data_IF_531575277105
#
_entry.id   IF_531575277105
#
_cell.length_a   1.000
_cell.length_b   1.000
_cell.length_c   1.000
_cell.angle_alpha   90.00
_cell.angle_beta   90.00
_cell.angle_gamma   90.00
#
_symmetry.space_group_name_H-M   'P 1'
#
loop_
_entity.id
_entity.type
_entity.pdbx_description
1 polymer ?
#
# COMPACT_ATOMS: atom_id res chain seq x y z
N UNK A 1 6.21 -5.43 17.15
CA UNK A 1 4.52 -5.49 17.77
C UNK A 1 4.81 -4.65 19.61
N UNK A 2 5.87 -5.56 20.12
CA UNK A 2 6.19 -5.13 22.23
C UNK A 2 6.04 -4.10 21.63
N UNK A 3 7.45 -3.38 20.95
CA UNK A 3 7.98 -2.05 21.28
C UNK A 3 6.90 -0.75 20.63
N UNK A 4 5.52 -1.29 20.12
CA UNK A 4 4.47 -0.10 19.49
C UNK A 4 4.05 0.13 20.83
N UNK A 5 3.67 -0.67 22.15
CA UNK A 5 3.38 0.12 23.35
C UNK A 5 1.77 -0.04 22.83
N UNK A 6 1.23 -0.63 22.15
CA UNK A 6 0.00 -0.91 21.81
C UNK A 6 -0.72 0.02 21.14
N UNK A 7 0.03 0.75 20.17
CA UNK A 7 -0.28 1.86 19.03
C UNK A 7 -0.07 0.59 17.92
N UNK A 8 -0.92 1.21 16.81
CA UNK A 8 -1.55 0.13 15.47
C UNK A 8 0.00 0.30 15.02
N UNK A 9 0.84 -1.17 14.53
CA UNK A 9 1.44 -0.75 13.41
C UNK A 9 0.77 -1.59 11.91
N UNK A 10 1.37 -0.35 10.93
CA UNK A 10 0.93 -0.80 9.81
C UNK A 10 2.00 -1.37 8.76
N UNK A 11 2.10 -2.70 8.51
CA UNK A 11 2.70 -2.89 7.34
C UNK A 11 2.46 -3.01 6.48
N UNK A 12 3.37 -2.82 5.54
CA UNK A 12 2.95 -2.92 3.77
C UNK A 12 3.09 -4.52 3.89
N UNK A 13 2.84 -5.05 2.24
CA UNK A 13 3.49 -6.42 1.74
C UNK A 13 4.46 -6.18 0.51
N UNK A 14 5.14 -6.88 0.06
CA UNK A 14 5.91 -6.75 -0.52
C UNK A 14 5.85 -6.04 -1.85
N UNK A 15 7.22 -4.96 -2.11
CA UNK A 15 6.73 -4.04 -3.05
C UNK A 15 7.84 -4.68 -4.35
N UNK A 16 8.53 -6.09 -4.28
CA UNK A 16 9.32 -6.46 -5.57
C UNK A 16 8.92 -6.11 -6.90
N UNK A 17 9.75 -5.48 -8.02
CA UNK A 17 9.24 -6.03 -9.26
C UNK A 17 9.50 -7.58 -9.65
N UNK A 18 8.72 -7.33 -10.75
CA UNK A 18 8.41 -8.77 -11.28
C UNK A 18 9.23 -10.15 -11.94
N UNK A 19 10.82 -9.72 -12.25
CA UNK A 19 11.94 -10.06 -12.46
C UNK A 19 12.43 -10.99 -11.51
N UNK A 20 11.98 -11.09 -10.34
CA UNK A 20 12.91 -11.26 -8.46
C UNK A 20 12.03 -11.63 -7.97
N UNK A 21 12.93 -13.05 -7.39
CA UNK A 21 12.89 -13.80 -5.72
C UNK A 21 13.28 -13.01 -4.69
N UNK A 22 13.01 -13.22 -3.57
CA UNK A 22 13.34 -12.98 -2.33
C UNK A 22 14.94 -12.74 -2.49
N UNK A 23 15.61 -13.80 -3.16
CA UNK A 23 17.07 -13.45 -3.52
C UNK A 23 17.65 -12.47 -4.35
N UNK A 24 17.08 -12.33 -5.54
CA UNK A 24 17.27 -11.05 -6.32
C UNK A 24 17.33 -9.88 -5.65
N UNK A 25 16.01 -9.34 -4.86
CA UNK A 25 16.26 -8.31 -3.98
C UNK A 25 17.54 -8.12 -3.23
N UNK A 26 18.07 -9.03 -2.50
CA UNK A 26 18.84 -8.76 -1.90
C UNK A 26 20.49 -8.63 -2.73
N UNK A 27 20.67 -8.71 -4.22
CA UNK A 27 21.40 -8.73 -5.23
C UNK A 27 21.56 -6.85 -5.47
N UNK A 28 20.73 -6.27 -5.19
CA UNK A 28 20.84 -4.60 -6.08
C UNK A 28 20.55 -4.63 -7.07
N UNK A 29 20.10 -5.49 -7.93
CA UNK A 29 19.24 -5.68 -9.10
C UNK A 29 18.23 -4.21 -8.97
N UNK A 30 18.39 -3.69 -10.24
CA UNK A 30 17.65 -2.46 -10.21
C UNK A 30 16.15 -3.16 -10.94
N UNK A 31 14.75 -2.93 -10.48
CA UNK A 31 13.54 -3.67 -10.84
C UNK A 31 12.74 -2.35 -11.54
N UNK A 32 12.65 -2.79 -12.39
CA UNK A 32 10.99 -1.64 -13.24
C UNK A 32 10.33 -1.09 -12.24
N UNK A 33 10.47 0.29 -12.01
CA UNK A 33 9.14 1.22 -11.27
C UNK A 33 7.84 1.00 -12.17
N UNK A 34 8.04 0.51 -13.42
CA UNK A 34 6.61 0.27 -14.03
C UNK A 34 6.27 -0.95 -13.72
N UNK A 35 5.25 -1.34 -14.48
CA UNK A 35 4.25 -2.82 -14.44
C UNK A 35 4.60 -3.73 -12.99
N UNK A 36 5.21 -4.86 -13.68
CA UNK A 36 4.74 -6.12 -12.33
C UNK A 36 5.26 -5.80 -11.21
N UNK A 37 4.91 -4.78 -10.33
CA UNK A 37 5.26 -4.74 -9.23
C UNK A 37 4.22 -5.07 -7.96
N UNK A 38 4.96 -4.59 -6.24
CA UNK A 38 4.07 -4.43 -5.62
C UNK A 38 2.76 -5.67 -5.57
N UNK A 39 1.45 -5.27 -5.70
CA UNK A 39 0.38 -6.10 -5.62
C UNK A 39 0.09 -7.13 -6.52
N UNK A 40 0.29 -6.46 -8.15
CA UNK A 40 0.46 -7.22 -9.39
C UNK A 40 1.53 -8.30 -9.24
N UNK A 41 2.67 -8.20 -8.79
CA UNK A 41 3.47 -9.03 -8.33
C UNK A 41 3.26 -10.56 -7.14
N UNK A 42 2.45 -10.18 -6.22
CA UNK A 42 2.27 -10.74 -5.15
C UNK A 42 0.83 -12.03 -5.64
N UNK A 43 0.06 -11.02 -6.36
CA UNK A 43 -0.77 -11.88 -6.85
C UNK A 43 -0.44 -12.88 -8.29
N UNK A 44 0.28 -12.60 -9.08
CA UNK A 44 0.97 -13.62 -9.62
C UNK A 44 1.93 -14.81 -8.88
N UNK A 45 1.98 -14.78 -7.71
CA UNK A 45 3.46 -15.43 -6.65
C UNK A 45 2.12 -15.78 -5.33
N UNK A 46 0.92 -16.64 -6.02
CA UNK A 46 0.18 -17.14 -4.62
C UNK A 46 1.06 -17.51 -3.20
N UNK A 47 1.53 -18.30 -3.58
CA UNK A 47 2.33 -19.54 -2.62
C UNK A 47 3.02 -18.46 -1.78
N UNK A 48 3.79 -17.43 -2.46
CA UNK A 48 4.39 -16.84 -1.62
C UNK A 48 3.66 -15.62 -0.91
N UNK A 49 2.95 -15.11 -1.48
CA UNK A 49 1.41 -14.30 -0.99
C UNK A 49 0.92 -14.29 0.17
N UNK A 50 0.29 -15.65 -0.29
CA UNK A 50 -0.54 -16.61 0.80
C UNK A 50 0.72 -16.95 2.19
N UNK A 51 2.15 -17.42 2.03
CA UNK A 51 2.87 -16.86 3.27
C UNK A 51 3.44 -15.91 3.95
N UNK A 52 3.30 -15.25 3.06
CA UNK A 52 3.22 -13.54 4.00
C UNK A 52 1.86 -13.56 4.96
N UNK A 53 0.94 -13.29 4.15
CA UNK A 53 -0.32 -12.85 4.57
C UNK A 53 -0.58 -14.34 5.64
N UNK A 54 0.04 -15.65 5.77
CA UNK A 54 -0.61 -15.56 7.20
C UNK A 54 0.43 -15.92 8.23
N UNK A 55 1.90 -15.39 8.09
CA UNK A 55 2.60 -14.74 9.24
C UNK A 55 2.19 -13.36 9.42
N UNK A 56 1.46 -12.38 8.79
CA UNK A 56 1.22 -11.62 9.12
C UNK A 56 -0.53 -11.56 10.06
N UNK A 57 -1.36 -12.12 9.59
CA UNK A 57 -2.40 -12.31 10.46
C UNK A 57 -2.22 -13.46 12.03
N UNK A 58 -0.93 -14.16 11.90
CA UNK A 58 -0.98 -14.87 13.19
C UNK A 58 0.22 -13.79 13.49
N UNK A 59 1.02 -12.70 13.37
CA UNK A 59 1.49 -11.68 14.15
C UNK A 59 0.55 -10.60 14.69
N UNK A 60 -0.53 -10.69 13.86
CA UNK A 60 -1.86 -9.65 14.42
C UNK A 60 -2.49 -10.11 15.65
N UNK A 61 -2.43 -11.68 15.65
CA UNK A 61 -2.77 -12.61 17.30
C UNK A 61 -1.87 -11.48 18.39
N UNK A 62 -0.82 -10.74 18.67
CA UNK A 62 -0.38 -10.50 18.99
C UNK A 62 0.17 -9.13 19.32
N UNK A 63 -1.16 -8.23 18.40
CA UNK A 63 -1.38 -6.95 18.84
C UNK A 63 -1.62 -5.92 17.73
N UNK A 64 -2.47 -4.87 17.78
CA UNK A 64 -2.63 -3.84 16.62
C UNK A 64 -1.85 -3.86 15.29
N UNK A 65 -2.10 -5.16 14.76
CA UNK A 65 -1.18 -4.40 12.90
C UNK A 65 -2.47 -4.93 12.14
N UNK A 66 -2.02 -3.64 11.42
CA UNK A 66 -2.83 -3.71 9.78
C UNK A 66 -1.54 -3.66 8.59
N UNK A 67 -2.29 -4.12 7.79
CA UNK A 67 -1.65 -4.87 6.62
C UNK A 67 -2.01 -3.79 5.48
N UNK A 68 -1.48 -3.43 4.89
CA UNK A 68 -1.66 -2.22 2.89
C UNK A 68 -0.84 -3.15 2.18
N UNK A 69 -1.37 -2.94 0.98
CA UNK A 69 -1.10 -3.51 -0.29
C UNK A 69 -0.71 -2.53 -1.04
N UNK A 70 0.79 -2.15 -1.46
CA UNK A 70 1.17 -1.46 -2.42
C UNK A 70 0.80 -1.59 -4.12
N UNK A 71 1.28 -0.21 -4.68
CA UNK A 71 0.72 -0.23 -6.38
C UNK A 71 -0.56 -0.93 -6.81
N UNK A 72 -1.81 -1.03 -5.92
CA UNK A 72 -2.97 -1.42 -6.39
C UNK A 72 -3.51 0.17 -6.99
N UNK A 73 -4.18 -0.24 -8.67
CA UNK A 73 -4.64 0.43 -9.47
C UNK A 73 -6.35 0.65 -9.42
N UNK A 74 -6.68 -0.74 -9.10
CA UNK A 74 -8.15 -0.89 -9.73
C UNK A 74 -8.54 -1.62 -8.01
N UNK A 75 -9.77 -1.74 -8.03
CA UNK A 75 -10.79 -2.02 -7.18
C UNK A 75 -10.72 -3.69 -7.24
N UNK A 76 -10.54 -4.17 -8.56
CA UNK A 76 -10.39 -5.96 -9.09
C UNK A 76 -9.05 -6.05 -8.27
N UNK A 77 -8.08 -5.38 -8.14
CA UNK A 77 -6.61 -5.71 -7.74
C UNK A 77 -7.07 -6.10 -5.56
N UNK A 78 -7.35 -5.02 -5.09
CA UNK A 78 -8.22 -5.44 -3.54
C UNK A 78 -9.05 -6.26 -3.59
N UNK A 79 -10.08 -6.42 -4.40
CA UNK A 79 -10.53 -8.06 -4.02
C UNK A 79 -10.37 -9.37 -4.14
N UNK A 80 -9.19 -9.27 -5.41
CA UNK A 80 -8.55 -10.04 -5.36
C UNK A 80 -7.04 -10.53 -4.23
N UNK A 81 -7.01 -9.73 -3.80
CA UNK A 81 -6.08 -9.66 -2.53
C UNK A 81 -7.05 -9.79 -1.28
N UNK A 82 -7.75 -9.70 -1.37
CA UNK A 82 -8.93 -9.85 -0.12
C UNK A 82 -9.14 -11.44 0.03
N UNK A 83 -9.84 -12.21 -1.58
CA UNK A 83 -10.05 -13.50 -2.02
C UNK A 83 -8.28 -14.60 -1.21
N UNK A 84 -7.35 -14.06 -0.91
CA UNK A 84 -5.93 -14.19 -0.86
C UNK A 84 -6.05 -14.57 0.98
N UNK A 85 -6.36 -13.41 1.45
CA UNK A 85 -6.83 -13.90 3.20
C UNK A 85 -7.82 -14.38 3.20
N UNK A 86 -8.40 -14.50 2.58
CA UNK A 86 -9.44 -14.94 3.06
C UNK A 86 -9.19 -16.67 2.98
N UNK A 87 -8.69 -17.01 2.49
CA UNK A 87 -7.64 -18.26 2.13
C UNK A 87 -7.19 -18.83 3.19
N UNK A 88 -6.22 -17.43 3.71
CA UNK A 88 -5.44 -17.26 4.39
C UNK A 88 -5.93 -18.20 5.72
N UNK A 89 -7.00 -17.27 6.07
CA UNK A 89 -8.16 -17.27 7.50
C UNK A 89 -8.80 -18.87 7.48
N UNK A 90 -9.22 -19.37 6.31
CA UNK A 90 -9.43 -20.40 6.72
C UNK A 90 -8.53 -21.44 6.75
N UNK A 91 -7.60 -22.14 5.89
CA UNK A 91 -6.15 -22.37 6.39
C UNK A 91 -5.68 -22.34 7.69
N UNK A 92 -5.58 -21.56 8.31
CA UNK A 92 -5.46 -21.11 9.56
C UNK A 92 -6.64 -21.68 10.66
N UNK A 93 -7.42 -21.54 10.63
CA UNK A 93 -8.74 -22.19 11.21
C UNK A 93 -8.78 -23.64 11.11
N UNK A 94 -8.77 -24.36 9.91
CA UNK A 94 -8.70 -25.84 9.76
C UNK A 94 -7.50 -26.08 10.48
N UNK A 95 -5.99 -24.97 10.71
CA UNK A 95 -5.06 -25.95 11.89
C UNK A 95 -5.03 -25.65 12.96
N UNK A 96 -6.50 -24.98 13.53
CA UNK A 96 -6.06 -24.84 14.51
C UNK A 96 -4.98 -23.49 15.19
N UNK A 97 -4.82 -22.84 14.38
CA UNK A 97 -3.11 -21.80 14.36
C UNK A 97 -4.01 -20.35 14.64
N UNK A 98 -3.81 -20.00 16.06
CA UNK A 98 -4.43 -18.97 16.31
C UNK A 98 -3.72 -17.24 15.30
N UNK A 99 -4.85 -17.19 15.28
CA UNK A 99 -4.26 -15.43 14.55
C UNK A 99 -5.51 -14.08 14.91
N UNK A 100 -5.60 -13.28 14.42
CA UNK A 100 -6.67 -12.33 14.71
C UNK A 100 -7.46 -11.72 12.96
N UNK A 101 -8.90 -12.59 13.49
CA UNK A 101 -10.09 -12.13 12.48
C UNK A 101 -10.42 -10.89 12.12
N UNK A 102 -9.85 -9.80 12.96
CA UNK A 102 -10.76 -8.33 13.15
C UNK A 102 -9.01 -7.63 12.09
N UNK A 103 -8.07 -8.03 11.63
CA UNK A 103 -6.68 -8.11 11.22
C UNK A 103 -7.65 -6.82 9.94
N UNK A 104 -6.99 -5.49 10.34
CA UNK A 104 -7.50 -4.57 9.49
C UNK A 104 -6.53 -4.09 8.09
N UNK A 105 -7.32 -4.30 6.89
CA UNK A 105 -6.50 -4.05 5.77
C UNK A 105 -7.09 -2.77 4.89
N UNK A 106 -6.18 -2.63 4.18
CA UNK A 106 -6.01 -1.17 3.17
C UNK A 106 -5.49 -0.72 2.20
N UNK A 107 -5.07 -0.14 1.47
CA UNK A 107 -4.18 -0.15 0.53
C UNK A 107 -3.36 1.51 0.22
N UNK A 108 -2.26 1.12 -0.52
CA UNK A 108 -1.47 2.24 -0.72
C UNK A 108 -1.99 2.94 -1.94
N UNK A 109 -2.72 4.07 -2.19
CA UNK A 109 -2.91 4.99 -2.94
C UNK A 109 -1.38 5.62 -3.76
N UNK A 110 -0.59 4.75 -4.34
CA UNK A 110 0.60 5.29 -5.08
C UNK A 110 0.57 5.40 -6.15
N UNK A 111 -0.57 5.18 -7.05
CA UNK A 111 -0.68 5.48 -8.88
C UNK A 111 -2.33 6.20 -8.62
N UNK A 112 -2.05 7.31 -9.76
CA UNK A 112 -2.72 7.93 -10.12
C UNK A 112 -4.21 7.58 -10.22
N UNK A 113 -4.29 6.41 -10.99
CA UNK A 113 -5.38 6.01 -11.18
C UNK A 113 -6.01 5.18 -10.00
N UNK A 114 -5.68 4.98 -8.99
CA UNK A 114 -6.28 4.89 -7.73
C UNK A 114 -6.77 6.07 -7.12
N UNK A 115 -6.09 6.97 -7.29
CA UNK A 115 -6.67 8.17 -6.49
C UNK A 115 -7.80 8.73 -6.89
N UNK A 116 -7.93 8.41 -8.51
CA UNK A 116 -8.71 8.97 -9.09
C UNK A 116 -10.45 8.36 -8.71
N UNK A 117 -10.12 6.95 -8.72
CA UNK A 117 -11.40 6.18 -8.06
C UNK A 117 -11.09 5.67 -6.65
N UNK A 118 -10.69 6.80 -5.85
CA UNK A 118 -10.77 6.12 -4.57
C UNK A 118 -12.30 5.46 -3.80
N UNK A 119 -13.03 6.22 -4.43
CA UNK A 119 -14.24 6.14 -3.64
C UNK A 119 -14.65 4.59 -4.06
N UNK A 120 -14.12 4.16 -5.09
CA UNK A 120 -14.94 2.69 -4.99
C UNK A 120 -14.27 1.69 -4.00
N UNK A 121 -12.53 1.58 -3.65
CA UNK A 121 -12.38 1.63 -2.41
C UNK A 121 -13.16 1.61 -1.10
N UNK A 122 -13.46 2.54 -1.17
CA UNK A 122 -14.52 3.47 -0.05
C UNK A 122 -15.62 1.90 -0.12
N UNK A 123 -16.45 2.37 -1.26
CA UNK A 123 -17.32 0.87 -1.28
C UNK A 123 -17.15 -0.09 -1.13
N UNK A 124 -16.31 -0.65 -1.17
CA UNK A 124 -15.66 -2.09 -1.04
C UNK A 124 -15.00 -2.49 0.16
N UNK A 125 -15.18 -1.14 0.90
CA UNK A 125 -15.07 -1.77 2.41
C UNK A 125 -13.39 -1.62 3.23
N UNK A 126 -12.52 -0.86 1.98
CA UNK A 126 -11.00 -0.68 2.85
C UNK A 126 -11.43 -0.23 4.44
N UNK A 127 -10.41 -0.74 5.09
CA UNK A 127 -10.22 -0.20 6.80
C UNK A 127 -9.51 1.03 6.83
N UNK A 128 -8.82 1.40 5.78
CA UNK A 128 -7.92 2.83 6.03
C UNK A 128 -7.26 2.51 4.73
N UNK A 129 -7.11 4.05 4.26
CA UNK A 129 -6.11 4.81 3.21
C UNK A 129 -4.76 4.76 3.18
N UNK A 130 -3.75 4.86 2.59
CA UNK A 130 -2.66 5.48 2.35
C UNK A 130 -2.04 5.80 1.62
N UNK A 131 -1.67 7.22 1.16
CA UNK A 131 -1.36 7.98 0.02
C UNK A 131 -0.12 7.66 0.07
N UNK A 132 0.70 7.30 -1.04
CA UNK A 132 2.16 6.84 -0.90
C UNK A 132 3.05 8.07 -2.07
N UNK A 133 3.03 9.10 -1.55
CA UNK A 133 3.47 10.30 -2.29
C UNK A 133 4.53 9.66 -3.11
N UNK A 134 5.70 9.61 -3.16
CA UNK A 134 6.90 8.90 -3.48
C UNK A 134 6.73 8.36 -5.20
N UNK A 135 6.09 7.47 -5.12
CA UNK A 135 5.30 6.85 -6.41
C UNK A 135 4.59 7.59 -7.25
N UNK A 136 3.63 8.14 -6.17
CA UNK A 136 2.49 8.89 -6.74
C UNK A 136 2.96 10.30 -7.64
N UNK A 137 4.51 10.82 -6.82
CA UNK A 137 4.61 11.85 -7.61
C UNK A 137 4.84 11.78 -9.41
N UNK A 138 5.97 10.43 -8.83
CA UNK A 138 6.74 9.81 -9.83
C UNK A 138 5.92 9.09 -11.04
N UNK A 139 4.67 9.05 -10.92
CA UNK A 139 3.83 8.71 -12.06
C UNK A 139 3.17 9.50 -12.76
N UNK A 140 3.00 10.69 -11.58
CA UNK A 140 1.86 12.11 -12.05
C UNK A 140 2.91 13.02 -12.74
N UNK A 141 4.09 13.12 -12.34
CA UNK A 141 4.99 13.47 -13.88
C UNK A 141 5.84 13.03 -14.34
N UNK A 142 5.76 11.91 -14.33
CA UNK A 142 6.22 10.94 -15.38
C UNK A 142 7.69 10.74 -15.24
N UNK A 143 8.14 11.70 -14.18
CA UNK A 143 9.75 11.49 -13.38
C UNK A 143 10.61 11.22 -12.74
N UNK A 144 11.16 9.43 -13.16
CA UNK A 144 11.95 9.24 -12.11
C UNK A 144 12.98 9.92 -10.79
N UNK A 145 12.16 9.44 -9.62
CA UNK A 145 12.85 9.81 -8.49
C UNK A 145 15.01 9.87 -8.47
N UNK A 146 14.68 8.45 -9.37
CA UNK A 146 16.21 8.11 -9.08
C UNK A 146 17.20 8.76 -9.95
N UNK A 147 16.79 9.33 -10.96
CA UNK A 147 17.37 10.01 -12.05
C UNK A 147 17.43 11.52 -11.84
N UNK A 148 18.89 11.90 -11.59
CA UNK A 148 19.30 13.43 -11.60
C UNK A 148 18.64 14.42 -12.48
N UNK A 149 18.79 13.74 -13.95
CA UNK A 149 18.21 14.23 -14.69
C UNK A 149 16.68 14.69 -14.80
N UNK A 150 15.69 14.14 -14.09
CA UNK A 150 14.62 13.88 -13.88
C UNK A 150 14.37 14.67 -12.67
N UNK A 151 14.91 14.92 -11.68
CA UNK A 151 15.03 15.96 -10.08
C UNK A 151 14.02 17.12 -10.60
N UNK A 152 14.13 17.82 -11.77
CA UNK A 152 13.43 19.05 -11.80
C UNK A 152 11.92 19.18 -12.11
N UNK A 153 11.65 17.86 -12.65
CA UNK A 153 10.04 16.94 -12.67
C UNK A 153 9.59 16.79 -11.90
N UNK A 154 10.50 15.81 -10.85
CA UNK A 154 9.85 15.17 -9.87
C UNK A 154 9.26 16.61 -8.86
N UNK A 155 7.85 16.60 -8.63
CA UNK A 155 7.18 17.82 -8.03
C UNK A 155 6.24 17.92 -6.84
N UNK A 156 6.48 16.92 -5.87
CA UNK A 156 5.85 16.16 -5.02
C UNK A 156 4.36 17.41 -4.31
N UNK A 157 4.84 18.62 -4.29
CA UNK A 157 3.96 20.37 -3.86
C UNK A 157 3.12 20.62 -4.95
N UNK A 158 3.16 19.77 -6.36
CA UNK A 158 2.29 20.28 -7.42
C UNK A 158 0.89 20.23 -7.11
N UNK A 159 0.39 21.33 -8.17
CA UNK A 159 -1.31 21.49 -7.50
C UNK A 159 -2.23 20.02 -8.32
N UNK A 160 -0.95 19.54 -9.01
CA UNK A 160 -1.64 17.73 -9.81
C UNK A 160 -1.91 16.91 -8.47
N UNK A 161 -0.60 17.09 -7.63
CA UNK A 161 -0.23 15.72 -6.51
C UNK A 161 -1.53 16.71 -5.49
N UNK A 162 -1.66 18.11 -5.00
CA UNK A 162 -2.48 18.61 -4.21
C UNK A 162 -4.00 17.50 -4.63
N UNK A 163 -4.49 18.01 -6.02
CA UNK A 163 -5.97 17.62 -6.27
C UNK A 163 -6.24 16.23 -6.52
N UNK A 164 -4.94 14.98 -6.74
CA UNK A 164 -5.11 13.87 -6.35
C UNK A 164 -5.34 13.35 -4.50
N UNK A 165 -4.70 14.12 -3.88
CA UNK A 165 -4.43 13.99 -2.28
C UNK A 165 -5.96 14.20 -2.01
N UNK A 166 -6.72 15.55 -2.78
CA UNK A 166 -7.90 16.27 -2.21
C UNK A 166 -8.69 14.80 -2.71
N UNK A 167 -8.65 14.51 -4.05
CA UNK A 167 -9.79 13.51 -4.03
C UNK A 167 -10.13 12.25 -3.21
N UNK A 168 -8.74 11.87 -3.16
CA UNK A 168 -8.43 10.48 -1.82
C UNK A 168 -9.32 11.37 -0.72
N UNK A 169 -8.96 12.20 -0.07
CA UNK A 169 -9.49 12.64 1.37
C UNK A 169 -11.03 12.98 0.93
N UNK A 170 -11.81 13.71 0.21
CA UNK A 170 -13.13 13.90 -0.03
C UNK A 170 -14.34 12.24 -0.21
N UNK A 171 -13.41 11.38 -0.75
CA UNK A 171 -13.81 9.99 -0.99
C UNK A 171 -13.77 9.25 0.46
N UNK A 172 -13.02 9.39 1.01
CA UNK A 172 -12.61 8.86 2.09
C UNK A 172 -13.53 9.20 3.82
N UNK A 173 -13.91 10.40 3.37
CA UNK A 173 -14.83 11.44 4.05
C UNK A 173 -16.08 10.51 4.51
N UNK A 174 -16.85 10.11 3.00
CA UNK A 174 -18.64 9.85 3.16
C UNK A 174 -18.41 8.78 4.15
N UNK A 175 -17.19 7.66 4.21
CA UNK A 175 -17.81 6.41 5.13
C UNK A 175 -16.61 6.85 6.66
N UNK A 176 -15.85 7.89 5.81
CA UNK A 176 -15.21 8.11 7.90
C UNK A 176 -13.73 7.02 8.17
N UNK A 177 -13.31 6.24 6.33
CA UNK A 177 -12.00 5.85 6.49
C UNK A 177 -10.78 6.78 6.83
N UNK A 178 -10.23 6.15 7.88
CA UNK A 178 -8.93 7.13 7.94
C UNK A 178 -7.97 7.01 6.93
N UNK A 179 -7.75 8.09 6.95
CA UNK A 179 -6.29 8.23 5.68
C UNK A 179 -4.86 8.59 6.39
N UNK A 180 -4.17 8.13 5.99
CA UNK A 180 -2.66 8.57 5.95
C UNK A 180 -1.92 9.02 5.01
N UNK A 181 -0.93 10.16 4.80
CA UNK A 181 0.18 10.35 4.27
C UNK A 181 1.29 10.05 4.38
N UNK A 182 1.80 9.13 3.46
CA UNK A 182 3.74 9.01 3.97
C UNK A 182 4.20 9.14 2.79
N UNK A 183 5.56 9.42 2.73
CA UNK A 183 6.60 9.38 1.62
C UNK A 183 7.65 10.77 2.16
N UNK A 184 8.58 10.71 1.66
CA UNK A 184 9.64 12.11 1.28
C UNK A 184 9.37 13.19 1.42
N UNK A 185 8.00 13.68 0.71
CA UNK A 185 6.89 14.62 1.05
C UNK A 185 6.90 15.48 2.18
N UNK A 186 5.92 14.23 2.76
CA UNK A 186 5.47 14.93 4.43
C UNK A 186 6.80 15.48 5.11
N UNK A 187 7.59 14.57 4.50
CA UNK A 187 9.35 14.98 5.77
C UNK A 187 9.59 16.25 5.90
N UNK A 188 8.77 16.95 4.56
CA UNK A 188 9.11 18.67 4.77
C UNK A 188 8.03 19.37 5.17
N UNK A 189 8.21 20.18 6.54
CA UNK A 189 7.10 21.24 6.73
C UNK A 189 6.43 21.99 5.87
N UNK A 190 7.18 22.80 5.25
CA UNK A 190 6.61 23.08 4.41
C UNK A 190 5.59 22.75 3.14
N UNK A 191 5.81 21.41 2.88
CA UNK A 191 4.64 20.56 1.68
C UNK A 191 3.82 19.63 3.30
N UNK A 192 4.16 19.64 4.36
CA UNK A 192 3.29 19.28 5.41
C UNK A 192 2.05 20.01 5.32
N UNK A 193 2.14 21.12 5.37
CA UNK A 193 1.11 22.48 5.75
C UNK A 193 -0.14 22.33 4.47
N UNK A 194 0.52 21.94 3.13
CA UNK A 194 0.06 21.84 2.09
C UNK A 194 -1.63 20.92 1.77
N UNK A 195 -0.67 19.64 2.66
CA UNK A 195 -1.56 18.50 2.85
C UNK A 195 -2.55 18.16 3.85
N UNK A 196 -2.49 19.23 4.96
CA UNK A 196 -3.59 19.88 5.82
C UNK A 196 -4.65 20.74 5.41
#
# INVERSE_FOLDING_TARGET
LAAAKGCPVTVRTFDFGSDRTISDAYQGLQSSKLGLRGIRNSLRQPHQFETQLCALLRAAARGPLRVMFPMVTNVEDWDAAMRVVERCREHLRERGVAFNEDTKFGVMLSVPAACLTAEEFVEHGVDFLVVGTNDLTQYTHAADRELASAEHYYRPASKAMKKLITMVMDAAKVRNVPVTICGLAVGNPANTVQYL
#
